data_IF_238270105861
#
_entry.id   IF_238270105861
#
_cell.length_a   1.000
_cell.length_b   1.000
_cell.length_c   1.000
_cell.angle_alpha   90.00
_cell.angle_beta   90.00
_cell.angle_gamma   90.00
#
_symmetry.space_group_name_H-M   'P 1'
#
loop_
_entity.id
_entity.type
_entity.pdbx_description
1 polymer ?
#
# COMPACT_ATOMS: atom_id res chain seq x y z
N UNK A 1 7.67 -15.24 -5.21
CA UNK A 1 6.94 -16.32 -6.29
C UNK A 1 7.74 -16.33 -7.09
N UNK A 2 8.40 -15.98 -7.93
CA UNK A 2 9.25 -16.64 -9.30
C UNK A 2 9.98 -17.50 -8.46
N UNK A 3 11.02 -17.43 -7.47
CA UNK A 3 11.84 -18.44 -6.79
C UNK A 3 11.10 -19.90 -6.58
N UNK A 4 10.25 -20.01 -6.11
CA UNK A 4 9.03 -21.31 -5.96
C UNK A 4 8.98 -21.86 -7.06
N UNK A 5 8.58 -21.18 -8.47
CA UNK A 5 8.20 -21.77 -9.38
C UNK A 5 9.53 -22.39 -10.30
N UNK A 6 10.95 -21.57 -9.92
CA UNK A 6 12.05 -22.34 -10.49
C UNK A 6 12.45 -23.37 -10.08
N UNK A 7 12.11 -23.51 -8.43
CA UNK A 7 12.33 -24.66 -8.07
C UNK A 7 11.78 -25.84 -8.08
N UNK A 8 10.21 -25.86 -8.73
CA UNK A 8 9.30 -26.67 -8.64
C UNK A 8 9.62 -27.17 -10.00
N UNK A 9 10.37 -26.27 -11.19
CA UNK A 9 10.76 -26.45 -12.47
C UNK A 9 12.12 -27.07 -12.52
N UNK A 10 12.45 -27.76 -11.64
CA UNK A 10 13.95 -28.60 -11.89
C UNK A 10 14.32 -29.46 -12.66
N UNK A 11 15.37 -29.68 -13.64
CA UNK A 11 14.92 -30.62 -14.71
C UNK A 11 15.56 -32.14 -14.23
N UNK A 12 15.85 -31.80 -12.66
CA UNK A 12 16.02 -33.29 -12.33
C UNK A 12 14.87 -33.18 -10.94
N UNK A 13 13.91 -34.33 -10.95
CA UNK A 13 12.81 -34.90 -10.47
C UNK A 13 13.48 -35.27 -8.80
N UNK A 14 14.38 -35.61 -8.74
CA UNK A 14 14.67 -35.49 -6.80
C UNK A 14 15.61 -33.96 -5.90
N UNK A 15 15.68 -33.22 -7.10
CA UNK A 15 15.92 -32.02 -6.71
C UNK A 15 14.60 -30.77 -6.53
N UNK A 16 13.77 -31.36 -6.88
CA UNK A 16 11.98 -30.77 -6.91
C UNK A 16 11.97 -30.85 -5.33
N UNK A 17 11.49 -29.74 -5.20
CA UNK A 17 10.80 -29.56 -3.49
C UNK A 17 9.36 -30.42 -3.38
N UNK A 18 9.16 -31.42 -2.05
CA UNK A 18 8.48 -31.82 -1.75
C UNK A 18 6.63 -30.96 -2.14
N UNK A 19 5.92 -31.18 -2.42
CA UNK A 19 4.70 -30.85 -2.20
C UNK A 19 4.42 -30.03 -1.10
N UNK A 20 4.49 -30.41 -0.28
CA UNK A 20 3.82 -29.74 1.57
C UNK A 20 5.00 -28.88 1.49
N UNK A 21 6.21 -28.96 1.00
CA UNK A 21 7.02 -27.63 1.10
C UNK A 21 6.68 -26.60 0.24
N UNK A 22 6.33 -26.59 -0.50
CA UNK A 22 5.78 -25.73 -1.64
C UNK A 22 4.35 -25.17 -1.07
N UNK A 23 3.64 -26.32 -0.72
CA UNK A 23 2.35 -25.36 -0.08
C UNK A 23 2.47 -24.56 1.51
N UNK A 24 3.07 -25.02 1.98
CA UNK A 24 3.88 -24.07 3.59
C UNK A 24 4.29 -22.84 3.05
N UNK A 25 5.18 -22.84 1.71
CA UNK A 25 5.85 -21.89 1.32
C UNK A 25 4.81 -20.81 0.97
N UNK A 26 4.05 -21.03 0.25
CA UNK A 26 3.28 -20.33 -0.38
C UNK A 26 2.22 -19.84 0.75
N UNK A 27 2.13 -20.62 1.27
CA UNK A 27 1.12 -19.92 2.60
C UNK A 27 1.88 -18.94 3.24
N UNK A 28 3.20 -19.18 3.99
CA UNK A 28 3.76 -18.15 4.47
C UNK A 28 4.04 -16.57 3.48
N UNK A 29 4.06 -17.38 2.21
CA UNK A 29 4.16 -15.66 1.36
C UNK A 29 2.43 -14.81 1.24
N UNK A 30 1.60 -16.13 0.98
CA UNK A 30 0.18 -15.32 1.49
C UNK A 30 -0.02 -14.68 3.08
N UNK A 31 0.54 -15.26 3.84
CA UNK A 31 0.29 -14.68 5.21
C UNK A 31 1.20 -13.32 5.04
N UNK A 32 2.36 -13.51 4.42
CA UNK A 32 3.33 -12.10 4.26
C UNK A 32 2.44 -10.62 3.43
N UNK A 33 1.73 -11.07 2.74
CA UNK A 33 1.04 -10.16 1.86
C UNK A 33 -0.16 -9.45 2.25
N UNK A 34 -0.43 -10.04 3.33
CA UNK A 34 -2.07 -9.76 4.36
C UNK A 34 -2.19 -8.68 5.37
N UNK A 35 -1.05 -8.14 5.19
CA UNK A 35 -1.28 -6.51 6.38
C UNK A 35 -1.16 -5.52 5.85
N UNK A 36 -2.54 -5.09 4.98
CA UNK A 36 -3.00 -4.13 4.65
C UNK A 36 -4.64 -4.56 5.11
N UNK A 37 -5.33 -4.25 6.45
CA UNK A 37 -6.10 -4.71 6.20
C UNK A 37 -7.13 -3.87 5.11
N UNK A 38 -8.13 -4.16 4.43
CA UNK A 38 -9.15 -3.16 3.72
C UNK A 38 -9.56 -2.03 4.59
N UNK A 39 -9.63 -2.19 5.67
CA UNK A 39 -9.62 -1.32 6.35
C UNK A 39 -8.58 0.33 6.61
N UNK A 40 -7.30 -0.62 6.68
CA UNK A 40 -5.75 0.19 6.69
C UNK A 40 -5.83 0.70 5.35
N UNK A 41 -5.93 0.38 4.43
CA UNK A 41 -5.94 1.14 2.73
C UNK A 41 -7.06 1.86 2.57
N UNK A 42 -8.07 1.83 3.20
CA UNK A 42 -9.15 2.66 2.99
C UNK A 42 -9.31 3.93 4.21
N UNK A 43 -8.65 3.76 5.09
CA UNK A 43 -7.60 4.75 5.81
C UNK A 43 -6.91 5.68 5.20
N UNK A 44 -5.96 4.93 5.17
CA UNK A 44 -4.72 5.62 3.92
C UNK A 44 -4.98 6.24 2.75
N UNK A 45 -5.85 5.78 1.94
CA UNK A 45 -6.64 6.84 0.85
C UNK A 45 -7.36 7.74 1.32
N UNK A 46 -7.92 7.62 2.48
CA UNK A 46 -9.17 8.87 2.60
C UNK A 46 -8.27 9.73 3.80
N UNK A 47 -7.32 9.90 4.04
CA UNK A 47 -6.27 10.65 4.76
C UNK A 47 -5.23 11.29 3.87
N UNK A 48 -5.00 10.81 2.78
CA UNK A 48 -4.86 11.16 1.57
C UNK A 48 -5.75 12.44 0.80
N UNK A 49 -6.97 12.06 0.71
CA UNK A 49 -7.93 12.88 -0.29
C UNK A 49 -8.34 14.27 0.91
N UNK A 50 -8.37 13.51 2.09
CA UNK A 50 -8.44 14.78 3.19
C UNK A 50 -7.46 15.90 3.47
N UNK A 51 -6.12 15.62 3.27
CA UNK A 51 -5.06 16.30 3.34
C UNK A 51 -4.44 17.51 1.98
N UNK A 52 -5.44 16.79 0.71
CA UNK A 52 -5.60 17.34 -0.68
C UNK A 52 -6.62 18.01 -0.71
N UNK A 53 -7.31 17.98 -0.08
CA UNK A 53 -8.67 19.11 0.03
C UNK A 53 -8.24 19.84 1.16
N UNK A 54 -7.70 19.74 1.85
CA UNK A 54 -7.06 20.59 3.34
C UNK A 54 -6.55 22.06 2.51
N UNK A 55 -5.11 21.46 1.60
CA UNK A 55 -4.47 21.65 1.01
C UNK A 55 -5.18 22.96 -0.07
N UNK A 56 -5.54 22.53 -0.75
CA UNK A 56 -6.40 23.09 -2.05
C UNK A 56 -7.51 24.32 -1.25
N UNK A 57 -8.13 24.17 -0.16
CA UNK A 57 -8.98 25.05 0.33
C UNK A 57 -8.07 25.79 1.26
N UNK A 58 -6.83 25.57 1.46
CA UNK A 58 -5.97 26.57 2.28
C UNK A 58 -5.32 27.43 0.91
N UNK A 59 -4.87 26.94 0.08
CA UNK A 59 -4.07 28.05 -0.84
C UNK A 59 -5.25 28.78 -1.70
N UNK A 60 -7.05 28.69 -1.77
CA UNK A 60 -7.71 29.20 -2.48
C UNK A 60 -7.90 30.60 -1.08
N UNK A 61 -8.02 29.82 -0.01
CA UNK A 61 -8.67 30.68 1.17
C UNK A 61 -6.93 32.06 2.07
N UNK A 62 -6.38 31.26 1.58
CA UNK A 62 -5.21 32.02 2.12
C UNK A 62 -5.07 33.45 1.54
N UNK A 63 -4.97 33.61 0.31
CA UNK A 63 -5.08 35.22 -0.14
C UNK A 63 -6.37 36.18 0.52
N UNK A 64 -7.67 35.51 0.60
CA UNK A 64 -8.50 36.30 0.56
C UNK A 64 -8.51 36.87 2.37
N UNK A 65 -8.04 35.53 3.43
CA UNK A 65 -7.29 35.93 4.63
C UNK A 65 -6.03 37.08 4.42
N UNK A 66 -5.51 37.17 3.68
CA UNK A 66 -4.49 38.26 3.77
C UNK A 66 -4.43 39.37 3.30
N UNK A 67 -6.32 39.09 2.51
CA UNK A 67 -6.74 40.62 1.76
C UNK A 67 -7.54 41.08 3.18
N UNK A 68 -8.06 40.42 3.71
CA UNK A 68 -8.85 41.30 4.99
C UNK A 68 -7.98 41.20 6.25
N UNK A 69 -6.98 40.75 6.26
CA UNK A 69 -6.04 41.49 7.34
C UNK A 69 -5.35 42.72 7.22
N UNK A 70 -5.16 43.08 5.91
CA UNK A 70 -5.05 44.18 5.30
C UNK A 70 -5.67 45.26 5.09
N UNK A 71 -6.96 44.97 4.93
CA UNK A 71 -8.42 46.24 5.18
C UNK A 71 -8.68 46.18 6.52
N UNK A 72 -8.16 45.69 7.41
CA UNK A 72 -8.51 45.91 8.82
C UNK A 72 -7.56 46.85 9.90
N UNK A 73 -6.32 47.26 9.35
CA UNK A 73 -5.25 47.52 9.91
C UNK A 73 -4.73 48.93 8.82
#
# INVERSE_FOLDING_TARGET
>A
MIDIAKECWTENPNDRLAIDVVCSRLATIKQGSTKTNLMDHLFERLEVHTADLEREVRERTSPFFLRFDKEVS
#
